data_IF_926620609979
#
_entry.id   IF_926620609979
#
_cell.length_a   1.000
_cell.length_b   1.000
_cell.length_c   1.000
_cell.angle_alpha   90.00
_cell.angle_beta   90.00
_cell.angle_gamma   90.00
#
_symmetry.space_group_name_H-M   'P 1'
#
loop_
_entity.id
_entity.type
_entity.pdbx_description
1 polymer ?
#
# COMPACT_ATOMS: atom_id res chain seq x y z
N UNK A 1 7.63 -5.46 -8.01
CA UNK A 1 6.47 -4.75 -6.56
C UNK A 1 7.68 -4.60 -5.58
N UNK A 2 7.10 -3.17 -5.68
CA UNK A 2 7.55 -2.23 -4.74
C UNK A 2 8.12 -3.12 -3.14
N UNK A 3 8.83 -2.74 -2.77
CA UNK A 3 9.07 -3.99 -1.21
C UNK A 3 9.74 -2.86 -0.57
N UNK A 4 9.58 -1.79 0.02
CA UNK A 4 9.74 -0.17 0.64
C UNK A 4 9.85 -1.01 1.80
N UNK A 5 8.99 -1.63 2.39
CA UNK A 5 9.17 -2.16 3.41
C UNK A 5 10.01 -3.79 3.99
N UNK A 6 11.04 -3.74 3.16
CA UNK A 6 12.19 -5.05 3.00
C UNK A 6 12.76 -4.67 3.49
N UNK A 7 13.37 -3.50 2.56
CA UNK A 7 14.78 -2.80 2.78
C UNK A 7 14.69 -1.51 3.20
N UNK A 8 16.15 -1.77 3.66
CA UNK A 8 16.26 -0.42 4.76
C UNK A 8 16.54 0.86 4.30
N UNK A 9 16.09 1.64 4.90
CA UNK A 9 16.25 3.51 4.60
C UNK A 9 16.11 3.31 3.45
N UNK A 10 16.50 4.99 2.96
CA UNK A 10 16.34 5.06 1.61
C UNK A 10 17.37 4.92 0.61
N UNK A 11 17.04 4.32 -0.54
CA UNK A 11 17.70 3.74 -1.13
C UNK A 11 17.51 3.98 -3.37
N UNK A 12 18.32 3.58 -3.60
CA UNK A 12 18.35 3.86 -5.20
C UNK A 12 18.07 2.67 -6.13
N UNK A 13 17.36 2.36 -6.65
CA UNK A 13 16.94 0.87 -7.24
C UNK A 13 16.98 1.32 -8.61
N UNK A 14 17.85 0.45 -9.12
CA UNK A 14 18.42 0.28 -10.42
C UNK A 14 18.47 -0.67 -11.14
N UNK A 15 18.05 -0.69 -12.57
CA UNK A 15 17.74 -2.19 -13.51
C UNK A 15 19.57 -1.93 -13.55
N UNK A 16 20.18 -3.01 -13.71
CA UNK A 16 21.40 -3.76 -13.97
C UNK A 16 21.84 -4.88 -15.14
N UNK A 17 23.06 -4.87 -15.94
CA UNK A 17 23.31 -4.95 -17.17
C UNK A 17 23.84 -7.01 -16.76
N UNK A 18 23.00 -7.59 -17.04
CA UNK A 18 23.28 -9.05 -16.85
C UNK A 18 25.02 -9.12 -17.35
N UNK A 19 26.03 -9.65 -16.28
CA UNK A 19 27.62 -10.12 -16.35
C UNK A 19 27.77 -11.34 -16.30
N UNK A 20 28.63 -12.13 -16.41
CA UNK A 20 29.31 -13.58 -16.23
C UNK A 20 28.91 -13.92 -15.03
N UNK A 21 28.51 -15.00 -14.52
CA UNK A 21 27.98 -15.24 -13.41
C UNK A 21 26.74 -14.92 -12.55
N UNK A 22 25.57 -14.29 -13.64
CA UNK A 22 24.51 -13.90 -13.69
C UNK A 22 23.65 -15.01 -14.18
N UNK A 23 21.99 -15.24 -13.83
CA UNK A 23 21.34 -15.92 -14.59
C UNK A 23 21.20 -15.82 -15.90
N UNK A 24 21.03 -14.76 -16.35
CA UNK A 24 20.36 -14.18 -17.22
C UNK A 24 21.55 -13.49 -18.22
N UNK A 25 22.60 -13.77 -18.18
CA UNK A 25 24.03 -13.26 -19.10
C UNK A 25 24.03 -14.57 -20.24
N UNK A 26 24.01 -13.38 -21.61
CA UNK A 26 23.78 -14.31 -22.78
C UNK A 26 22.44 -14.53 -23.16
N UNK A 27 21.49 -14.51 -22.49
CA UNK A 27 20.07 -14.73 -22.48
C UNK A 27 19.50 -13.47 -22.84
N UNK A 28 19.62 -12.37 -21.49
CA UNK A 28 18.65 -10.90 -21.64
C UNK A 28 19.90 -9.71 -21.73
N UNK A 29 19.77 -8.59 -21.75
CA UNK A 29 20.18 -7.40 -21.58
C UNK A 29 20.67 -6.96 -20.35
N UNK A 30 19.55 -7.20 -19.09
CA UNK A 30 19.87 -7.01 -17.80
C UNK A 30 19.12 -8.13 -17.06
N UNK A 31 19.51 -7.99 -15.77
CA UNK A 31 18.86 -9.22 -14.42
C UNK A 31 17.56 -9.10 -14.50
N UNK A 32 17.17 -10.10 -13.65
CA UNK A 32 15.26 -9.98 -13.12
C UNK A 32 14.96 -9.25 -12.75
N UNK A 33 15.92 -9.19 -11.40
CA UNK A 33 15.83 -8.33 -10.26
C UNK A 33 16.87 -6.86 -10.17
N UNK A 34 16.22 -5.93 -9.43
CA UNK A 34 16.45 -4.67 -9.49
C UNK A 34 18.28 -4.92 -8.70
N UNK A 35 19.01 -3.87 -8.76
CA UNK A 35 19.79 -3.55 -7.76
C UNK A 35 19.57 -2.54 -7.05
N UNK A 36 19.56 -2.56 -5.56
CA UNK A 36 19.37 -2.29 -4.63
C UNK A 36 20.44 -1.08 -3.98
N UNK A 37 20.72 0.06 -3.83
CA UNK A 37 21.78 1.11 -3.34
C UNK A 37 21.32 1.37 -2.13
N UNK A 38 21.41 1.53 -0.88
CA UNK A 38 21.22 1.91 0.31
C UNK A 38 22.09 3.15 0.27
N UNK A 39 21.10 4.27 0.20
CA UNK A 39 21.90 5.63 0.97
C UNK A 39 22.19 5.58 2.38
N UNK A 40 23.77 5.22 2.81
CA UNK A 40 23.60 5.15 4.35
C UNK A 40 23.66 6.70 4.86
N UNK A 41 24.45 6.52 6.22
CA UNK A 41 24.30 8.07 6.94
C UNK A 41 25.73 8.93 6.36
N UNK A 42 26.49 8.41 5.68
CA UNK A 42 27.20 8.68 5.08
C UNK A 42 27.41 9.77 3.63
N UNK A 43 26.16 8.64 3.12
CA UNK A 43 25.59 9.61 1.92
C UNK A 43 24.49 10.37 2.23
N UNK A 44 23.82 9.91 3.06
CA UNK A 44 22.60 10.66 3.62
C UNK A 44 22.27 10.86 4.96
N UNK A 45 22.57 12.09 5.82
CA UNK A 45 22.71 12.13 6.93
C UNK A 45 21.54 11.67 7.96
N UNK A 46 21.57 11.23 8.72
CA UNK A 46 21.09 11.25 9.82
C UNK A 46 20.13 12.98 10.34
N UNK A 47 20.79 14.06 10.01
CA UNK A 47 19.78 15.25 10.23
C UNK A 47 18.88 15.41 8.55
N UNK A 48 19.36 15.00 7.83
CA UNK A 48 18.86 15.02 6.27
C UNK A 48 17.62 14.12 6.25
N UNK A 49 17.48 12.86 6.80
CA UNK A 49 17.05 11.90 7.25
C UNK A 49 15.52 12.25 8.08
N UNK A 50 15.90 13.18 9.14
CA UNK A 50 15.12 13.73 9.88
C UNK A 50 14.58 14.91 9.15
N UNK A 51 15.53 15.88 8.70
CA UNK A 51 14.83 17.39 7.85
C UNK A 51 13.68 17.08 6.82
N UNK A 52 14.02 15.32 6.25
CA UNK A 52 12.73 14.94 5.29
C UNK A 52 11.42 14.14 5.64
N UNK A 53 11.49 14.19 7.15
CA UNK A 53 10.37 13.42 7.96
C UNK A 53 10.20 14.65 8.34
N UNK A 54 10.28 15.56 8.68
CA UNK A 54 9.53 16.34 9.71
C UNK A 54 9.15 17.59 8.42
N UNK A 55 8.97 17.13 7.08
CA UNK A 55 8.86 18.20 6.03
C UNK A 55 7.89 17.67 5.08
N UNK A 56 7.58 15.82 4.96
CA UNK A 56 6.78 15.56 4.44
C UNK A 56 5.99 15.00 5.13
N UNK A 57 5.18 15.39 4.09
CA UNK A 57 3.19 14.83 4.65
C UNK A 57 2.72 13.73 3.43
N UNK A 58 3.07 12.42 3.82
CA UNK A 58 2.17 11.17 3.50
C UNK A 58 0.77 11.07 3.26
N UNK A 59 0.49 10.97 2.16
CA UNK A 59 -1.15 11.28 1.94
C UNK A 59 -1.44 9.38 1.36
N UNK A 60 -2.90 9.30 0.78
CA UNK A 60 -2.85 7.73 0.11
C UNK A 60 -4.77 8.33 0.15
N UNK A 61 -5.20 8.86 -1.33
CA UNK A 61 -6.32 9.77 -1.85
C UNK A 61 -7.58 8.56 -2.01
N UNK A 62 -7.21 7.28 -1.46
CA UNK A 62 -8.09 6.24 -1.63
C UNK A 62 -8.49 5.62 -2.51
N UNK A 63 -7.92 6.15 -3.52
CA UNK A 63 -8.18 5.05 -4.90
C UNK A 63 -7.78 4.01 -5.07
N UNK A 64 -8.20 2.82 -5.53
CA UNK A 64 -7.91 1.73 -5.78
C UNK A 64 -8.18 1.71 -7.56
N UNK A 65 -7.00 1.34 -8.31
CA UNK A 65 -7.05 1.51 -9.75
C UNK A 65 -5.80 0.03 -10.10
N UNK A 66 -6.32 -0.30 -11.50
CA UNK A 66 -5.48 -1.37 -12.06
C UNK A 66 -4.35 -0.65 -12.73
N UNK A 67 -3.01 -0.95 -11.71
CA UNK A 67 -1.98 -0.57 -12.79
C UNK A 67 -1.42 -1.16 -13.37
N UNK A 68 -2.01 -2.14 -14.26
CA UNK A 68 -1.67 -2.93 -15.66
C UNK A 68 -1.38 -2.19 -17.00
N UNK A 69 -2.36 -1.37 -16.78
CA UNK A 69 -2.12 -0.54 -17.91
C UNK A 69 -1.38 0.78 -17.99
N UNK A 70 -1.08 0.99 -17.30
CA UNK A 70 -0.03 2.19 -16.88
C UNK A 70 1.45 1.54 -17.04
N UNK A 71 1.42 0.10 -16.42
CA UNK A 71 2.84 -0.62 -16.87
C UNK A 71 2.95 -1.13 -18.81
N UNK A 72 1.81 -1.28 -18.71
CA UNK A 72 1.61 -1.59 -20.54
C UNK A 72 2.17 -0.48 -21.52
N UNK A 73 1.31 0.66 -20.80
CA UNK A 73 2.22 2.35 -21.86
C UNK A 73 3.34 2.37 -21.27
N UNK A 74 3.98 2.59 -20.08
CA UNK A 74 5.27 2.73 -19.72
C UNK A 74 6.24 1.82 -21.01
N UNK A 75 6.24 0.43 -20.84
CA UNK A 75 6.61 -0.26 -21.90
C UNK A 75 6.48 -0.31 -22.65
N UNK A 76 5.59 0.00 -23.75
CA UNK A 76 4.82 0.28 -25.40
C UNK A 76 5.91 1.28 -25.60
N UNK A 77 5.87 2.53 -24.61
CA UNK A 77 6.73 3.67 -25.06
C UNK A 77 8.25 3.94 -25.36
N UNK A 78 8.49 2.49 -24.21
CA UNK A 78 9.83 2.23 -24.12
C UNK A 78 10.09 1.81 -25.42
N UNK A 79 9.13 0.90 -25.41
CA UNK A 79 9.85 -0.34 -26.60
C UNK A 79 9.69 0.35 -28.30
N UNK A 80 8.55 1.31 -28.66
CA UNK A 80 8.66 1.84 -29.89
C UNK A 80 9.21 2.98 -29.91
N UNK A 81 10.39 3.51 -28.90
CA UNK A 81 11.02 4.81 -28.96
C UNK A 81 10.41 6.19 -29.04
N UNK A 82 9.06 6.10 -29.06
CA UNK A 82 8.34 7.07 -29.23
C UNK A 82 9.32 8.70 -29.11
N UNK A 83 9.23 9.50 -29.76
CA UNK A 83 10.33 10.61 -29.81
C UNK A 83 9.74 11.59 -28.54
N UNK A 84 8.41 11.82 -28.35
CA UNK A 84 8.55 13.02 -26.55
C UNK A 84 8.44 11.86 -25.52
N UNK A 85 8.18 10.69 -25.52
CA UNK A 85 8.22 9.73 -24.39
C UNK A 85 9.72 9.88 -24.30
N UNK A 86 10.23 9.61 -25.04
CA UNK A 86 11.63 9.02 -24.78
C UNK A 86 12.66 10.61 -24.39
N UNK A 87 12.61 11.58 -24.88
CA UNK A 87 13.08 12.96 -24.40
C UNK A 87 12.68 12.90 -23.12
N UNK A 88 11.16 12.77 -22.69
CA UNK A 88 10.90 12.72 -21.00
C UNK A 88 11.62 11.86 -20.30
N UNK A 89 11.35 10.59 -20.84
CA UNK A 89 12.64 9.59 -20.18
C UNK A 89 14.13 10.20 -19.73
N UNK A 90 14.74 10.66 -20.56
CA UNK A 90 15.87 11.06 -20.34
C UNK A 90 16.22 12.62 -18.93
N UNK A 91 14.89 13.16 -19.53
CA UNK A 91 14.47 14.10 -18.88
C UNK A 91 14.00 13.62 -17.43
N UNK A 92 13.39 12.59 -16.99
CA UNK A 92 13.22 12.02 -15.85
C UNK A 92 14.58 11.12 -15.00
N UNK A 93 15.50 10.50 -16.08
CA UNK A 93 16.88 10.33 -15.22
C UNK A 93 17.33 11.28 -14.76
N UNK A 94 17.39 12.83 -15.59
CA UNK A 94 18.12 14.12 -14.83
C UNK A 94 17.78 14.81 -13.56
N UNK A 95 16.17 14.35 -13.50
CA UNK A 95 15.33 14.76 -12.38
C UNK A 95 15.76 13.78 -11.35
N UNK A 96 15.84 12.32 -11.76
CA UNK A 96 16.65 11.58 -10.42
C UNK A 96 17.56 11.94 -9.57
N UNK A 97 18.81 12.54 -10.76
CA UNK A 97 19.97 12.86 -10.57
C UNK A 97 19.95 13.92 -9.88
N UNK A 98 19.11 15.20 -9.64
CA UNK A 98 18.52 15.63 -8.48
C UNK A 98 18.16 15.89 -7.82
N UNK A 99 16.97 14.74 -7.52
CA UNK A 99 16.87 14.81 -6.36
C UNK A 99 17.82 13.53 -5.46
N UNK A 100 18.29 13.20 -6.02
CA UNK A 100 19.79 12.48 -5.64
C UNK A 100 20.51 13.22 -4.84
N UNK A 101 21.05 14.59 -5.74
CA UNK A 101 21.56 15.42 -4.94
C UNK A 101 21.17 16.49 -4.20
N UNK A 102 20.27 16.61 -4.27
CA UNK A 102 19.39 16.99 -2.91
C UNK A 102 19.18 16.04 -1.83
N UNK A 103 18.95 15.36 -1.46
CA UNK A 103 19.24 14.30 -0.78
C UNK A 103 20.76 14.67 -0.06
N UNK A 104 21.66 14.30 -0.74
CA UNK A 104 22.76 13.95 -0.39
C UNK A 104 22.93 15.16 0.26
N UNK A 105 22.87 16.62 -0.20
CA UNK A 105 23.00 18.25 0.23
C UNK A 105 21.40 18.83 1.32
N UNK A 106 20.94 17.60 1.65
CA UNK A 106 20.24 18.15 2.65
C UNK A 106 18.90 19.26 2.81
N UNK A 107 18.79 19.20 1.08
CA UNK A 107 18.28 20.64 0.94
C UNK A 107 16.68 19.57 -0.08
N UNK A 108 15.86 19.79 1.13
CA UNK A 108 14.08 19.13 0.91
C UNK A 108 13.51 20.32 0.05
N UNK A 109 14.03 21.65 -0.39
CA UNK A 109 12.68 22.56 -1.01
C UNK A 109 13.72 22.42 -2.48
N UNK A 110 14.97 21.60 -2.65
CA UNK A 110 15.38 21.52 -3.89
C UNK A 110 14.34 20.16 -4.63
N UNK A 111 14.84 19.17 -3.37
CA UNK A 111 13.96 17.94 -3.35
C UNK A 111 12.20 17.81 -3.97
N UNK A 112 11.19 18.96 -3.62
CA UNK A 112 10.45 18.95 -3.75
C UNK A 112 10.05 19.78 -5.11
N UNK A 113 10.85 20.68 -5.47
CA UNK A 113 10.98 21.25 -6.51
C UNK A 113 11.65 20.42 -7.82
N UNK A 114 12.47 19.07 -7.64
CA UNK A 114 12.73 18.34 -8.91
C UNK A 114 11.41 17.06 -8.25
N UNK A 115 10.89 16.36 -7.61
CA UNK A 115 9.48 15.44 -8.07
C UNK A 115 8.60 16.60 -8.36
N UNK A 116 8.39 17.50 -7.68
CA UNK A 116 7.23 18.33 -8.63
C UNK A 116 7.21 18.59 -10.37
N UNK A 117 8.35 18.83 -10.68
CA UNK A 117 8.49 19.15 -11.83
C UNK A 117 8.87 17.81 -12.63
N UNK A 118 8.70 16.52 -11.50
CA UNK A 118 8.98 15.50 -12.67
C UNK A 118 7.77 14.71 -13.35
N UNK A 119 6.33 15.33 -11.99
CA UNK A 119 5.16 14.65 -12.38
C UNK A 119 4.71 15.51 -13.17
N UNK A 120 4.80 17.13 -13.22
CA UNK A 120 4.07 17.82 -14.20
C UNK A 120 4.55 17.92 -15.37
N UNK A 121 5.85 17.26 -15.75
CA UNK A 121 6.70 17.37 -17.32
C UNK A 121 6.59 15.89 -17.56
N UNK A 122 8.04 15.14 -17.23
CA UNK A 122 8.22 14.04 -18.05
C UNK A 122 7.39 12.84 -17.41
N UNK A 123 6.80 12.97 -16.18
CA UNK A 123 5.64 11.43 -16.08
C UNK A 123 4.83 11.62 -16.66
N UNK A 124 4.24 12.41 -16.74
CA UNK A 124 2.85 12.78 -17.61
C UNK A 124 2.77 13.02 -18.98
N UNK A 125 4.08 12.92 -19.47
CA UNK A 125 4.19 12.93 -20.89
C UNK A 125 4.68 11.12 -21.17
N UNK A 126 5.29 11.14 -20.42
CA UNK A 126 5.51 9.12 -20.24
C UNK A 126 4.27 8.33 -20.20
N UNK A 127 2.98 9.08 -19.12
CA UNK A 127 2.50 8.40 -18.32
C UNK A 127 0.99 9.53 -18.26
N UNK A 128 0.25 9.95 -18.94
CA UNK A 128 -0.79 10.40 -19.25
C UNK A 128 -1.75 10.53 -17.86
N UNK A 129 -2.06 9.01 -17.27
CA UNK A 129 -3.01 8.33 -17.02
C UNK A 129 -2.15 8.58 -15.34
N UNK A 130 -0.67 8.70 -15.25
CA UNK A 130 -0.15 9.31 -13.54
C UNK A 130 -0.87 9.94 -12.98
N UNK A 131 -1.68 11.52 -13.73
CA UNK A 131 -2.59 11.78 -13.10
C UNK A 131 -3.86 12.14 -13.77
N UNK A 132 -4.93 12.41 -12.58
CA UNK A 132 -6.17 12.66 -12.71
C UNK A 132 -6.91 14.02 -12.02
N UNK A 133 -8.46 14.07 -12.27
CA UNK A 133 -8.47 15.28 -11.35
C UNK A 133 -8.26 15.76 -9.95
N UNK A 134 -8.81 15.04 -9.54
CA UNK A 134 -8.25 14.67 -7.72
C UNK A 134 -7.15 15.13 -7.24
N UNK A 135 -6.10 14.13 -8.14
CA UNK A 135 -4.67 14.56 -7.63
C UNK A 135 -4.20 16.06 -8.28
N UNK A 136 -4.68 16.20 -9.25
CA UNK A 136 -4.16 18.02 -10.29
C UNK A 136 -4.94 18.89 -9.11
N UNK A 137 -6.27 19.06 -8.37
CA UNK A 137 -7.27 19.84 -7.89
C UNK A 137 -6.41 20.10 -6.53
N UNK A 138 -5.62 18.47 -6.37
CA UNK A 138 -6.02 18.50 -4.46
C UNK A 138 -4.24 19.28 -4.08
N UNK A 139 -3.43 19.24 -5.28
CA UNK A 139 -2.12 19.84 -5.56
C UNK A 139 -2.41 21.37 -5.86
N UNK A 140 -2.86 21.43 -6.78
CA UNK A 140 -3.25 23.17 -6.77
C UNK A 140 -4.20 24.09 -5.93
N UNK A 141 -4.84 23.21 -4.84
CA UNK A 141 -5.45 24.14 -3.84
C UNK A 141 -4.82 23.63 -2.90
N UNK A 142 -3.54 22.90 -2.60
CA UNK A 142 -2.45 23.16 -1.75
C UNK A 142 -1.69 24.41 -1.82
N UNK A 143 -1.34 24.59 -3.28
CA UNK A 143 -0.38 25.63 -3.59
C UNK A 143 -0.94 27.19 -3.67
N UNK A 144 -2.53 26.70 -3.61
CA UNK A 144 -3.40 28.62 -3.16
C UNK A 144 -3.09 28.57 -1.66
N UNK A 145 -3.69 27.47 -0.66
CA UNK A 145 -4.08 27.71 0.50
C UNK A 145 -2.40 28.25 0.97
N UNK A 146 -1.47 27.12 0.76
CA UNK A 146 -0.42 27.59 1.79
C UNK A 146 1.41 28.53 1.20
N UNK A 147 0.65 28.66 -0.38
CA UNK A 147 1.39 29.56 -1.14
C UNK A 147 3.38 28.92 -0.74
N UNK A 148 3.88 29.95 -0.79
CA UNK A 148 5.55 29.40 -0.26
C UNK A 148 5.78 28.55 0.46
N UNK A 149 5.17 28.08 1.12
CA UNK A 149 5.03 27.42 2.86
C UNK A 149 4.97 25.89 1.98
N UNK A 150 4.39 25.60 0.80
CA UNK A 150 4.41 24.54 0.16
C UNK A 150 5.69 24.62 -0.66
N UNK A 151 6.01 23.16 -0.40
CA UNK A 151 7.85 23.53 -1.33
C UNK A 151 7.95 22.23 -2.38
N UNK A 152 6.74 21.42 -2.25
CA UNK A 152 6.76 20.62 -3.25
C UNK A 152 6.02 19.51 -3.46
N UNK A 153 4.94 18.68 -4.39
CA UNK A 153 4.52 17.22 -4.76
C UNK A 153 5.77 16.01 -4.88
N UNK A 154 4.95 14.92 -4.65
CA UNK A 154 6.03 13.48 -4.71
C UNK A 154 5.12 12.78 -5.04
N UNK A 155 4.91 12.38 -6.18
CA UNK A 155 4.17 11.27 -6.32
C UNK A 155 4.82 9.92 -6.15
N UNK A 156 3.86 8.95 -5.28
CA UNK A 156 5.33 7.75 -5.06
C UNK A 156 5.13 6.43 -5.53
N UNK A 157 3.81 6.48 -6.49
CA UNK A 157 3.36 5.28 -7.12
C UNK A 157 2.99 5.78 -8.97
N UNK A 158 2.90 4.93 -9.68
CA UNK A 158 2.63 4.84 -11.11
C UNK A 158 1.36 5.74 -11.46
N UNK A 159 0.13 5.51 -10.34
CA UNK A 159 -1.52 5.96 -10.49
C UNK A 159 -1.92 6.93 -10.03
N UNK A 160 -2.61 7.53 -10.63
CA UNK A 160 -3.37 9.15 -9.54
C UNK A 160 -4.18 8.36 -8.42
N UNK A 161 -4.32 9.69 -7.44
CA UNK A 161 -5.08 9.04 -6.50
C UNK A 161 -4.77 8.25 -5.44
N UNK A 162 -3.24 7.43 -5.37
CA UNK A 162 -3.05 6.27 -4.85
C UNK A 162 -1.90 7.57 -3.75
N UNK A 163 -1.08 6.37 -3.45
CA UNK A 163 0.26 7.28 -2.24
C UNK A 163 1.06 8.10 -2.74
N UNK A 164 1.02 9.34 -2.26
CA UNK A 164 1.40 10.73 -2.91
C UNK A 164 1.91 11.59 -1.49
N UNK A 165 2.98 12.31 -1.57
CA UNK A 165 3.53 13.11 -0.81
C UNK A 165 3.46 14.96 -1.00
N UNK A 166 3.51 15.59 0.49
CA UNK A 166 3.54 17.07 0.19
C UNK A 166 4.63 17.50 1.03
N UNK A 167 5.30 18.41 0.40
CA UNK A 167 6.39 18.83 1.02
C UNK A 167 5.89 20.52 1.44
N UNK A 168 6.42 20.47 2.72
CA UNK A 168 6.18 21.39 3.66
C UNK A 168 7.17 22.49 3.98
N UNK A 169 7.36 23.37 4.66
CA UNK A 169 8.49 24.22 5.73
C UNK A 169 7.87 23.03 7.03
N UNK A 170 8.95 23.40 7.45
CA UNK A 170 8.55 22.42 8.84
C UNK A 170 7.44 22.64 10.15
N UNK A 171 7.54 24.00 10.19
CA UNK A 171 6.57 24.47 11.49
C UNK A 171 4.88 24.79 10.57
N UNK A 172 4.70 24.39 9.02
CA UNK A 172 3.38 24.06 8.11
C UNK A 172 3.33 22.99 8.19
N UNK A 173 3.87 21.59 8.41
CA UNK A 173 3.70 20.10 8.22
C UNK A 173 2.30 19.63 9.31
N UNK A 174 2.09 20.14 10.06
CA UNK A 174 1.44 19.57 11.41
C UNK A 174 -0.33 20.33 10.75
N UNK A 175 -0.45 21.38 10.74
CA UNK A 175 -1.67 22.01 10.34
C UNK A 175 -1.71 21.49 8.88
N UNK A 176 -0.98 21.39 7.63
CA UNK A 176 -1.07 20.95 6.41
C UNK A 176 -1.66 19.25 6.33
N UNK A 177 -1.19 18.85 6.93
CA UNK A 177 -1.76 17.28 7.37
C UNK A 177 -3.02 17.37 7.69
N UNK A 178 -3.72 18.36 8.92
CA UNK A 178 -5.02 18.12 9.32
C UNK A 178 -5.88 18.82 7.68
N UNK A 179 -5.22 19.83 7.31
CA UNK A 179 -5.81 20.43 6.34
C UNK A 179 -6.31 19.25 5.18
N UNK A 180 -4.77 18.65 4.70
CA UNK A 180 -5.11 17.83 3.72
C UNK A 180 -6.09 16.18 3.70
N UNK A 181 -6.24 16.31 4.83
CA UNK A 181 -7.52 15.00 5.39
C UNK A 181 -8.87 15.84 5.05
N UNK A 182 -8.80 16.91 5.62
CA UNK A 182 -10.05 17.40 5.80
C UNK A 182 -10.03 17.88 4.26
N UNK A 183 -9.17 17.98 3.12
CA UNK A 183 -9.36 19.01 1.64
C UNK A 183 -9.53 17.28 0.80
N UNK A 184 -8.72 16.19 1.07
CA UNK A 184 -9.02 15.50 0.31
C UNK A 184 -10.64 14.14 0.62
N UNK A 185 -11.02 15.02 1.98
CA UNK A 185 -12.36 13.96 2.16
C UNK A 185 -13.39 15.34 0.89
N UNK A 186 -13.41 16.48 1.47
CA UNK A 186 -14.39 17.54 -0.25
C UNK A 186 -13.91 16.63 -1.31
N UNK A 187 -12.79 16.45 -1.22
CA UNK A 187 -12.55 16.22 -3.05
C UNK A 187 -13.21 14.55 -3.27
N UNK A 188 -12.93 13.49 -2.54
CA UNK A 188 -13.54 12.29 -2.26
C UNK A 188 -14.89 12.49 -2.62
N UNK A 189 -15.86 13.45 -1.84
CA UNK A 189 -17.48 13.29 -2.02
C UNK A 189 -17.67 14.35 -3.14
N UNK A 190 -16.76 15.31 -3.72
CA UNK A 190 -16.96 15.73 -4.90
C UNK A 190 -16.64 14.79 -5.90
N UNK A 191 -15.98 13.84 -6.36
CA UNK A 191 -15.35 13.15 -7.86
C UNK A 191 -16.43 11.38 -7.33
N UNK A 192 -16.61 11.20 -6.10
CA UNK A 192 -17.41 9.85 -5.83
C UNK A 192 -18.04 9.13 -6.77
N UNK A 193 -18.48 9.77 -7.69
CA UNK A 193 -19.22 9.57 -8.91
C UNK A 193 -18.71 9.18 -10.20
N UNK A 194 -17.44 9.62 -10.23
CA UNK A 194 -16.35 9.87 -11.61
C UNK A 194 -15.27 9.07 -11.16
N UNK A 195 -14.83 8.76 -9.92
CA UNK A 195 -13.06 8.04 -9.69
C UNK A 195 -13.39 6.87 -9.09
N UNK A 196 -12.68 5.80 -8.95
CA UNK A 196 -12.89 5.05 -8.27
C UNK A 196 -11.89 4.52 -6.78
N UNK A 197 -13.02 5.20 -5.67
CA UNK A 197 -12.56 5.27 -4.18
C UNK A 197 -12.47 4.07 -3.81
N UNK A 198 -12.36 3.57 -3.48
CA UNK A 198 -11.65 2.06 -2.58
C UNK A 198 -12.13 2.39 -0.51
N UNK A 199 -11.53 3.54 -0.39
CA UNK A 199 -11.45 4.04 1.02
C UNK A 199 -11.68 5.22 0.81
N UNK A 200 -12.21 5.26 2.50
CA UNK A 200 -11.70 7.29 2.67
C UNK A 200 -10.30 7.20 2.39
N UNK A 201 -9.62 8.51 1.90
CA UNK A 201 -8.50 8.90 1.46
C UNK A 201 -7.77 9.24 3.12
N UNK A 202 -6.19 9.35 3.42
CA UNK A 202 -6.19 8.85 5.04
C UNK A 202 -4.13 9.51 4.75
N UNK A 203 -4.21 10.48 5.67
CA UNK A 203 -2.76 11.15 6.05
C UNK A 203 -1.68 9.88 6.48
N UNK A 204 -0.88 9.42 6.37
CA UNK A 204 0.07 8.60 7.28
C UNK A 204 0.85 9.26 8.18
N UNK A 205 1.05 8.72 9.12
CA UNK A 205 2.23 8.95 10.54
C UNK A 205 3.46 7.81 10.03
N UNK A 206 4.80 7.98 9.48
CA UNK A 206 5.71 7.61 8.85
C UNK A 206 7.01 8.02 9.63
N UNK A 207 7.98 6.96 9.81
CA UNK A 207 9.54 7.35 9.89
C UNK A 207 10.10 6.26 9.27
N UNK A 208 11.51 6.54 8.96
CA UNK A 208 12.42 6.03 8.65
C UNK A 208 13.02 4.92 8.64
N UNK A 209 12.81 3.66 8.52
CA UNK A 209 13.09 2.44 9.17
C UNK A 209 14.37 2.09 8.07
N UNK A 210 15.84 2.40 9.14
CA UNK A 210 16.96 2.18 8.40
C UNK A 210 17.39 0.38 8.99
N UNK A 211 16.92 -0.24 9.73
CA UNK A 211 16.95 -1.56 9.53
C UNK A 211 16.43 -2.33 8.98
N UNK A 212 14.84 -2.04 7.95
CA UNK A 212 14.89 -2.85 7.15
C UNK A 212 13.53 -3.86 7.94
N UNK A 213 13.53 -5.14 7.15
CA UNK A 213 13.08 -6.51 7.37
C UNK A 213 14.40 -6.87 8.53
N UNK A 214 13.61 -7.25 9.75
CA UNK A 214 14.50 -7.86 10.60
C UNK A 214 13.27 -9.03 11.26
N UNK A 215 14.29 -10.15 11.40
CA UNK A 215 13.47 -11.50 12.19
C UNK A 215 14.89 -11.73 13.24
N UNK A 216 14.26 -12.06 13.91
CA UNK A 216 14.86 -12.91 15.70
C UNK A 216 14.65 -14.03 15.69
N UNK A 217 15.61 -15.32 15.70
CA UNK A 217 14.96 -16.66 16.35
C UNK A 217 14.33 -16.78 17.98
N UNK A 218 13.44 -17.12 18.09
CA UNK A 218 13.09 -16.92 19.80
C UNK A 218 12.81 -18.46 19.94
N UNK A 219 13.34 -18.60 21.00
CA UNK A 219 13.20 -20.11 21.58
C UNK A 219 12.91 -20.14 22.83
N UNK A 220 12.31 -21.65 23.27
CA UNK A 220 11.81 -21.86 23.91
C UNK A 220 10.31 -21.07 24.17
N UNK A 221 9.98 -20.28 25.48
CA UNK A 221 8.76 -19.76 25.90
C UNK A 221 8.38 -18.57 25.21
N UNK A 222 9.65 -18.06 25.01
CA UNK A 222 9.64 -16.75 24.18
C UNK A 222 9.35 -16.92 22.61
N UNK A 223 9.26 -18.19 22.13
CA UNK A 223 9.00 -18.61 20.96
C UNK A 223 7.76 -18.72 20.58
N UNK A 224 7.00 -18.84 22.03
CA UNK A 224 5.33 -18.84 22.03
C UNK A 224 4.84 -17.41 21.05
N UNK A 225 3.44 -17.98 20.30
CA UNK A 225 2.80 -17.44 19.50
C UNK A 225 2.17 -16.62 20.97
N UNK A 226 1.71 -14.95 20.46
CA UNK A 226 1.31 -14.00 21.04
C UNK A 226 -0.15 -14.85 21.53
N UNK A 227 -0.69 -14.05 23.06
CA UNK A 227 -2.29 -14.57 23.58
C UNK A 227 -3.23 -14.19 22.87
N UNK A 228 -3.14 -13.52 21.70
CA UNK A 228 -4.60 -13.26 20.76
C UNK A 228 -4.63 -14.18 19.72
N UNK A 229 -3.41 -15.11 19.22
CA UNK A 229 -3.04 -16.31 18.50
C UNK A 229 -3.89 -17.26 19.15
N UNK A 230 -4.10 -17.99 20.62
CA UNK A 230 -4.13 -18.66 21.24
C UNK A 230 -5.99 -18.34 21.47
N UNK A 231 -6.44 -16.74 21.98
CA UNK A 231 -7.77 -16.98 22.22
C UNK A 231 -8.34 -17.36 21.00
N UNK A 232 -7.92 -16.91 19.33
CA UNK A 232 -8.43 -17.40 17.84
C UNK A 232 -8.52 -18.70 18.20
N UNK A 233 -7.51 -19.71 18.12
CA UNK A 233 -7.51 -21.04 17.66
C UNK A 233 -7.57 -21.62 18.83
N UNK A 234 -7.24 -21.72 20.10
CA UNK A 234 -7.58 -22.81 21.20
C UNK A 234 -9.14 -23.05 21.39
N UNK A 235 -9.98 -22.30 21.15
CA UNK A 235 -11.36 -22.85 21.05
C UNK A 235 -11.47 -23.86 20.53
N UNK A 236 -11.23 -23.83 19.45
CA UNK A 236 -11.81 -24.88 18.13
C UNK A 236 -10.66 -26.17 18.26
N UNK A 237 -9.43 -25.70 19.18
CA UNK A 237 -8.81 -26.99 19.12
C UNK A 237 -9.54 -28.17 20.64
N UNK A 238 -9.70 -27.21 21.77
CA UNK A 238 -10.33 -28.13 22.66
C UNK A 238 -11.56 -28.41 22.74
N UNK A 239 -12.61 -27.99 21.22
CA UNK A 239 -13.40 -28.99 21.09
C UNK A 239 -13.45 -29.97 20.26
N UNK A 240 -12.35 -30.04 19.93
CA UNK A 240 -12.20 -31.09 18.72
C UNK A 240 -11.64 -32.42 19.84
N UNK A 241 -12.02 -33.32 19.10
CA UNK A 241 -11.16 -34.76 19.44
C UNK A 241 -9.56 -35.00 19.42
N UNK A 242 -9.14 -35.20 20.81
CA UNK A 242 -7.37 -34.88 21.05
C UNK A 242 -6.80 -35.74 19.68
N UNK A 243 -7.52 -37.14 19.55
CA UNK A 243 -6.25 -37.95 18.32
C UNK A 243 -6.73 -37.13 16.61
N UNK A 244 -7.84 -36.86 16.65
CA UNK A 244 -7.51 -35.50 15.64
C UNK A 244 -6.77 -34.53 15.67
N UNK A 245 -6.56 -33.62 16.57
CA UNK A 245 -5.46 -33.02 16.62
C UNK A 245 -3.78 -33.36 15.91
N UNK A 246 -3.24 -32.61 15.19
CA UNK A 246 -1.73 -32.70 14.87
C UNK A 246 -1.08 -32.45 15.42
N UNK A 247 0.01 -33.41 15.55
CA UNK A 247 1.25 -33.27 16.80
C UNK A 247 1.50 -32.12 17.36
N UNK A 248 1.97 -31.26 16.55
CA UNK A 248 2.45 -29.49 16.25
C UNK A 248 0.99 -28.89 17.04
N UNK A 249 0.05 -29.07 17.10
CA UNK A 249 -1.13 -28.39 17.38
C UNK A 249 -1.45 -28.55 19.07
N UNK A 250 -1.18 -30.07 19.35
CA UNK A 250 -1.66 -30.49 20.74
C UNK A 250 -0.25 -29.98 21.18
N UNK A 251 1.49 -30.23 20.81
CA UNK A 251 2.15 -29.34 21.54
C UNK A 251 2.23 -27.85 21.83
N UNK A 252 1.24 -27.13 20.66
CA UNK A 252 1.15 -26.12 21.21
C UNK A 252 0.27 -26.03 22.43
N UNK A 253 -0.69 -26.91 22.78
CA UNK A 253 -1.54 -26.55 23.58
C UNK A 253 -1.52 -27.64 24.79
N UNK A 254 -0.29 -27.84 24.87
CA UNK A 254 0.61 -28.81 26.13
C UNK A 254 1.20 -27.18 26.58
N UNK A 255 1.82 -26.53 25.64
CA UNK A 255 2.67 -25.14 26.29
C UNK A 255 2.02 -24.34 26.89
N UNK A 256 0.72 -24.11 25.77
CA UNK A 256 -0.23 -23.35 25.82
C UNK A 256 -0.37 -23.12 27.48
N UNK A 257 -1.21 -24.11 27.76
CA UNK A 257 -1.69 -24.86 29.60
C UNK A 257 -0.46 -24.73 30.44
N UNK A 258 0.61 -24.74 30.05
CA UNK A 258 1.82 -24.63 31.60
C UNK A 258 2.01 -23.08 31.83
N UNK A 259 2.08 -22.59 30.49
CA UNK A 259 2.09 -20.98 30.77
C UNK A 259 1.08 -20.24 31.69
N UNK A 260 -0.21 -20.88 31.21
CA UNK A 260 -1.71 -20.57 32.14
C UNK A 260 -1.67 -21.24 33.75
N UNK A 261 -1.14 -22.04 33.55
CA UNK A 261 -0.42 -22.75 34.89
C UNK A 261 0.46 -22.11 35.83
N UNK A 262 1.35 -21.40 35.34
CA UNK A 262 1.95 -20.36 35.96
C UNK A 262 1.94 -19.15 35.95
N UNK A 263 0.92 -18.67 35.16
CA UNK A 263 0.37 -17.32 34.98
C UNK A 263 -0.43 -17.02 36.50
N UNK A 264 0.02 -15.89 36.92
CA UNK A 264 -1.20 -15.20 38.12
C UNK A 264 -2.45 -15.13 37.53
N UNK A 265 -3.53 -15.89 38.74
CA UNK A 265 -4.74 -15.76 38.01
C UNK A 265 -5.41 -14.64 37.50
N UNK A 266 -4.89 -13.69 37.59
CA UNK A 266 -5.47 -12.24 37.25
C UNK A 266 -5.02 -11.61 35.67
N UNK A 267 -3.50 -12.61 35.52
CA UNK A 267 -3.20 -12.21 33.91
C UNK A 267 -4.15 -12.01 32.75
N UNK A 268 -4.42 -10.61 31.88
CA UNK A 268 -5.12 -10.88 31.19
C UNK A 268 -5.02 -11.38 30.01
N UNK A 269 -4.36 -12.41 29.85
CA UNK A 269 -4.14 -13.20 28.98
C UNK A 269 -5.08 -14.84 29.30
N UNK A 270 -5.34 -15.05 30.23
CA UNK A 270 -6.40 -16.09 31.15
C UNK A 270 -7.51 -15.69 30.99
N UNK A 271 -8.11 -14.54 31.25
CA UNK A 271 -9.18 -13.97 31.56
C UNK A 271 -9.82 -13.67 29.73
N UNK A 272 -8.66 -13.14 28.90
CA UNK A 272 -9.49 -12.61 27.86
C UNK A 272 -9.69 -14.40 27.33
N UNK A 273 -9.16 -15.66 27.02
CA UNK A 273 -9.66 -16.57 26.83
C UNK A 273 -10.76 -17.31 27.75
N UNK A 274 -10.53 -17.19 28.75
CA UNK A 274 -12.11 -17.76 29.84
C UNK A 274 -13.29 -17.24 29.24
N UNK A 275 -13.33 -15.95 28.71
CA UNK A 275 -14.35 -15.52 28.21
C UNK A 275 -14.86 -16.09 26.88
N UNK A 276 -13.71 -16.46 26.08
CA UNK A 276 -14.18 -17.06 24.42
C UNK A 276 -14.52 -18.12 24.77
N UNK A 277 -13.90 -18.83 25.83
CA UNK A 277 -14.44 -20.11 26.20
C UNK A 277 -15.71 -20.71 26.90
N UNK A 278 -15.92 -20.02 27.65
CA UNK A 278 -16.84 -20.20 28.45
C UNK A 278 -18.16 -19.00 28.19
N UNK A 279 -19.68 -20.01 28.21
CA UNK A 279 -20.72 -19.18 27.14
C UNK A 279 -20.58 -18.05 28.08
N UNK A 280 -20.86 -16.70 26.94
CA UNK A 280 -21.10 -15.58 27.95
C UNK A 280 -22.91 -15.44 28.40
N UNK A 281 -22.96 -14.96 29.00
CA UNK A 281 -24.73 -14.81 29.85
C UNK A 281 -24.87 -13.88 28.49
N UNK A 282 -25.75 -14.61 27.46
CA UNK A 282 -26.43 -14.14 26.00
C UNK A 282 -27.33 -12.48 26.70
N UNK A 283 -26.56 -11.48 26.61
CA UNK A 283 -27.79 -10.54 26.14
C UNK A 283 -27.96 -10.67 25.05
N UNK A 284 -29.57 -10.51 25.18
CA UNK A 284 -29.86 -11.25 23.80
C UNK A 284 -30.07 -10.19 22.75
N UNK A 285 -29.12 -10.27 22.09
CA UNK A 285 -28.71 -9.43 20.74
C UNK A 285 -27.91 -10.39 20.20
N UNK A 286 -28.65 -10.88 18.87
CA UNK A 286 -27.93 -11.87 17.78
C UNK A 286 -26.79 -11.41 17.09
N UNK A 287 -25.38 -11.99 17.32
CA UNK A 287 -24.38 -10.89 16.69
C UNK A 287 -24.36 -11.74 14.93
N UNK A 288 -25.22 -12.62 15.10
CA UNK A 288 -25.47 -12.81 13.02
C UNK A 288 -26.49 -11.29 12.88
N UNK A 289 -26.98 -10.90 13.46
CA UNK A 289 -28.49 -9.87 13.05
C UNK A 289 -26.77 -8.98 12.79
N UNK A 290 -26.28 -8.29 13.84
CA UNK A 290 -24.95 -7.34 13.33
C UNK A 290 -24.33 -8.00 12.63
N UNK A 291 -23.60 -8.66 12.12
CA UNK A 291 -22.77 -9.42 10.84
C UNK A 291 -23.63 -8.96 9.97
N UNK A 292 -24.92 -8.85 9.54
CA UNK A 292 -25.47 -9.05 8.32
C UNK A 292 -26.03 -7.21 7.62
N UNK A 293 -26.11 -6.88 8.92
CA UNK A 293 -26.25 -5.39 8.95
C UNK A 293 -25.22 -4.87 8.89
N UNK A 294 -23.89 -4.87 8.99
CA UNK A 294 -22.36 -4.38 9.40
C UNK A 294 -22.45 -4.53 7.59
N UNK A 295 -22.29 -5.79 6.99
CA UNK A 295 -22.13 -6.05 5.72
C UNK A 295 -22.79 -5.29 4.57
N UNK A 296 -24.29 -5.19 4.93
CA UNK A 296 -25.15 -3.88 4.09
C UNK A 296 -24.94 -2.55 4.44
N UNK A 297 -24.34 -2.35 5.39
CA UNK A 297 -23.81 -1.03 6.01
C UNK A 297 -22.55 -1.06 5.04
N UNK A 298 -21.88 -1.56 4.36
CA UNK A 298 -20.40 -1.44 4.18
C UNK A 298 -20.76 -1.57 2.61
N UNK A 299 -21.60 -2.33 2.06
CA UNK A 299 -21.94 -2.40 0.86
C UNK A 299 -22.07 -3.82 -0.27
N UNK A 300 -21.66 -4.77 0.95
CA UNK A 300 -21.52 -6.00 0.34
C UNK A 300 -22.65 -6.62 -0.11
N UNK A 301 -22.83 -6.93 -1.17
CA UNK A 301 -23.00 -7.82 -2.30
C UNK A 301 -23.23 -8.94 -1.78
N UNK A 302 -24.13 -9.90 -1.20
CA UNK A 302 -24.27 -11.07 -0.77
C UNK A 302 -24.63 -11.92 -1.64
N UNK A 303 -25.41 -11.41 -3.22
CA UNK A 303 -25.67 -12.13 -4.15
C UNK A 303 -24.39 -12.70 -5.49
N UNK A 304 -24.32 -11.24 -5.38
CA UNK A 304 -22.31 -11.19 -6.40
C UNK A 304 -21.33 -12.10 -5.38
N UNK A 305 -21.77 -12.17 -4.63
CA UNK A 305 -20.33 -12.72 -3.26
C UNK A 305 -20.94 -14.56 -3.93
N UNK A 306 -21.74 -14.70 -3.60
CA UNK A 306 -22.52 -16.30 -3.89
C UNK A 306 -22.16 -17.43 -4.94
N UNK A 307 -22.16 -16.07 -6.02
CA UNK A 307 -22.28 -16.08 -7.92
C UNK A 307 -20.49 -16.09 -7.56
N UNK A 308 -20.04 -15.67 -7.47
CA UNK A 308 -18.67 -15.88 -7.51
C UNK A 308 -17.91 -16.88 -6.56
N UNK A 309 -18.50 -17.19 -5.64
CA UNK A 309 -18.33 -18.22 -4.80
C UNK A 309 -18.36 -19.38 -5.97
N UNK A 310 -19.35 -19.56 -6.29
CA UNK A 310 -20.19 -20.76 -6.95
C UNK A 310 -19.43 -21.19 -8.26
N UNK A 311 -18.97 -19.60 -8.68
CA UNK A 311 -18.53 -19.96 -10.22
C UNK A 311 -16.52 -20.17 -9.93
N UNK A 312 -16.04 -19.68 -8.64
CA UNK A 312 -15.26 -20.44 -8.21
C UNK A 312 -15.12 -22.19 -8.23
N UNK A 313 -15.86 -22.50 -7.19
CA UNK A 313 -16.22 -23.89 -7.57
C UNK A 313 -16.20 -24.96 -7.95
N UNK A 314 -17.39 -24.08 -8.94
CA UNK A 314 -17.58 -24.82 -10.43
C UNK A 314 -16.39 -24.47 -11.21
N UNK A 315 -15.43 -23.79 -10.77
CA UNK A 315 -14.47 -23.47 -11.89
C UNK A 315 -14.30 -22.94 -12.87
N UNK A 316 -15.46 -22.01 -13.12
CA UNK A 316 -16.03 -20.95 -14.23
C UNK A 316 -15.58 -19.57 -13.99
N UNK A 317 -14.56 -19.66 -12.86
CA UNK A 317 -13.83 -18.46 -12.68
C UNK A 317 -12.48 -18.89 -11.74
N UNK A 318 -11.26 -18.41 -12.15
CA UNK A 318 -10.16 -19.11 -11.73
C UNK A 318 -8.64 -18.52 -12.58
N UNK A 319 -7.92 -18.83 -12.34
CA UNK A 319 -6.42 -17.51 -12.65
C UNK A 319 -5.92 -18.55 -14.20
N UNK A 320 -6.92 -20.05 -14.39
CA UNK A 320 -6.71 -20.70 -15.66
C UNK A 320 -7.37 -20.10 -16.52
N UNK A 321 -8.92 -19.25 -16.67
CA UNK A 321 -9.84 -18.79 -17.06
C UNK A 321 -10.91 -17.51 -16.91
N UNK A 322 -9.50 -16.54 -17.07
CA UNK A 322 -9.84 -15.17 -16.83
C UNK A 322 -9.67 -14.66 -18.22
N UNK A 323 -10.87 -15.60 -18.78
CA UNK A 323 -11.50 -14.77 -20.04
C UNK A 323 -13.12 -14.70 -20.12
N UNK A 324 -13.26 -13.35 -20.60
CA UNK A 324 -14.59 -13.60 -20.62
C UNK A 324 -15.28 -14.79 -21.75
N UNK A 325 -16.24 -15.26 -20.97
CA UNK A 325 -17.08 -15.88 -22.30
C UNK A 325 -17.05 -15.56 -23.34
N UNK A 326 -16.98 -16.42 -24.67
CA UNK A 326 -17.13 -16.36 -26.08
C UNK A 326 -17.98 -15.59 -26.43
N UNK A 327 -19.35 -15.27 -25.78
CA UNK A 327 -20.98 -15.01 -26.32
C UNK A 327 -20.83 -13.26 -25.38
N UNK A 328 -19.67 -12.94 -24.57
CA UNK A 328 -19.67 -11.72 -24.10
C UNK A 328 -19.78 -10.31 -25.14
N UNK A 329 -20.53 -9.71 -25.64
CA UNK A 329 -20.99 -8.76 -26.31
C UNK A 329 -19.90 -7.36 -25.90
N UNK A 330 -19.21 -6.72 -26.16
CA UNK A 330 -18.44 -6.18 -25.79
C UNK A 330 -18.73 -4.71 -26.53
N UNK A 331 -19.62 -3.73 -26.43
CA UNK A 331 -20.02 -2.67 -26.70
C UNK A 331 -19.73 -1.18 -26.41
N UNK A 332 -19.22 -0.21 -27.40
CA UNK A 332 -19.12 1.13 -26.87
C UNK A 332 -20.18 1.98 -26.06
N UNK A 333 -19.70 2.93 -25.09
CA UNK A 333 -21.02 3.21 -24.29
C UNK A 333 -21.50 3.98 -24.88
N UNK A 334 -23.13 4.32 -24.70
CA UNK A 334 -23.60 4.92 -25.65
C UNK A 334 -23.92 6.30 -24.85
N UNK A 335 -24.53 7.11 -25.48
CA UNK A 335 -24.69 8.41 -24.68
C UNK A 335 -25.86 8.15 -23.77
N UNK A 336 -27.04 7.18 -23.83
CA UNK A 336 -27.95 6.61 -23.36
C UNK A 336 -27.88 6.06 -21.89
N UNK A 337 -26.42 5.67 -21.81
CA UNK A 337 -25.91 4.37 -21.14
C UNK A 337 -25.47 5.54 -19.97
N UNK A 338 -25.03 7.14 -19.94
CA UNK A 338 -24.66 7.89 -19.02
C UNK A 338 -25.73 8.93 -18.74
N UNK A 339 -25.97 8.99 -17.25
CA UNK A 339 -27.22 10.33 -17.13
C UNK A 339 -25.47 11.32 -16.79
N UNK A 340 -25.90 12.29 -17.37
CA UNK A 340 -25.43 13.72 -17.06
C UNK A 340 -26.29 14.33 -15.92
N UNK A 341 -25.44 14.21 -14.40
CA UNK A 341 -26.30 14.60 -13.17
C UNK A 341 -25.52 15.82 -12.84
#
# INVERSE_FOLDING_TARGET
QDSGGVWPGIKIIRGVAAQAGDPEFGVSRGCLLPRHEVLDLQSVSAETRQRLADRLALVHGGMAQNVGPILEMVTEKYLLRSDAEWQARQDALGVLDEITAALHAGDIRRLGKATTRNFFGPLQTIIPWCADRFTEHLISATQEHFGEKFWGFWMLGGMAGGGMGFIFEPATKATAQEWLQEKMIELKQRYDKSLPYAMTPVVYDFSINDAGSSGELLDGDAAMMPDRYYAMFAPQWLRSEPRLLSPLTRLELERFGDRCRDAQPTSRSVQTFLEHILPARVQSGNANDNLYELLQQHGFDAEMHEQIRSDLRAGRIGLAQNRLPANVQIEDVRGDDVTDV
#
